data_IF_734314537089
#
_entry.id   IF_734314537089
#
_cell.length_a   1.000
_cell.length_b   1.000
_cell.length_c   1.000
_cell.angle_alpha   90.00
_cell.angle_beta   90.00
_cell.angle_gamma   90.00
#
_symmetry.space_group_name_H-M   'P 1'
#
loop_
_entity.id
_entity.type
_entity.pdbx_description
1 polymer ?
#
# COMPACT_ATOMS: atom_id res chain seq x y z
N UNK A 1 3.55 2.23 35.95
CA UNK A 1 4.57 1.46 35.10
C UNK A 1 5.39 2.04 35.25
N UNK A 2 6.62 1.75 35.49
CA UNK A 2 7.90 3.10 35.25
C UNK A 2 8.31 3.17 34.07
N UNK A 3 7.92 4.03 33.09
CA UNK A 3 8.23 4.81 32.04
C UNK A 3 9.64 5.17 32.30
N UNK A 4 10.91 4.51 32.82
CA UNK A 4 11.79 5.22 32.68
C UNK A 4 12.15 6.28 31.24
N UNK A 5 12.56 7.29 31.56
CA UNK A 5 12.52 8.33 30.75
C UNK A 5 14.05 7.83 29.73
N UNK A 6 13.87 7.01 28.78
CA UNK A 6 15.27 6.88 28.09
C UNK A 6 14.76 7.66 27.31
N UNK A 7 16.35 8.87 26.53
CA UNK A 7 15.83 9.12 25.21
C UNK A 7 16.02 8.47 24.10
N UNK A 8 15.19 9.20 23.02
CA UNK A 8 14.29 8.82 21.96
C UNK A 8 15.69 7.65 20.93
N UNK A 9 15.47 6.90 21.08
CA UNK A 9 16.66 6.00 19.63
C UNK A 9 16.06 6.92 18.40
N UNK A 10 17.30 6.90 17.77
CA UNK A 10 17.26 7.17 16.19
C UNK A 10 16.48 5.66 15.23
N UNK A 11 15.08 6.29 14.52
CA UNK A 11 14.49 5.51 13.90
C UNK A 11 14.12 5.41 12.42
N UNK A 12 14.27 5.03 10.98
CA UNK A 12 14.28 3.85 11.39
C UNK A 12 15.44 2.52 11.82
N UNK A 13 15.24 1.80 11.89
CA UNK A 13 16.59 1.28 12.34
C UNK A 13 17.25 0.51 11.13
N UNK A 14 16.45 -0.25 10.21
CA UNK A 14 16.89 -0.91 9.07
C UNK A 14 17.47 0.67 8.01
N UNK A 15 18.38 0.60 6.77
CA UNK A 15 19.17 1.10 6.42
C UNK A 15 18.08 1.30 4.96
N UNK A 16 17.52 0.17 4.49
CA UNK A 16 16.61 -0.61 3.33
C UNK A 16 18.03 -0.94 2.26
N UNK A 17 18.89 -0.95 2.42
CA UNK A 17 20.16 -1.87 1.51
C UNK A 17 19.87 -3.44 1.11
N UNK A 18 19.12 -4.00 2.41
CA UNK A 18 19.23 -5.10 2.13
C UNK A 18 17.38 -5.62 2.77
N UNK A 19 16.96 -7.05 2.76
CA UNK A 19 16.14 -7.76 3.34
C UNK A 19 15.89 -7.72 4.73
N UNK A 20 17.38 -8.14 4.87
CA UNK A 20 17.82 -8.72 6.67
C UNK A 20 17.00 -7.64 7.55
N UNK A 21 16.64 -7.65 8.81
CA UNK A 21 16.40 -7.16 9.80
C UNK A 21 17.06 -6.98 11.05
N UNK A 22 17.29 -5.40 10.77
CA UNK A 22 18.45 -5.09 11.58
C UNK A 22 18.61 -5.59 13.02
N UNK A 23 19.88 -6.07 13.73
CA UNK A 23 20.07 -6.78 14.62
C UNK A 23 19.39 -5.50 16.02
N UNK A 24 19.02 -4.36 15.82
CA UNK A 24 18.23 -3.35 16.77
C UNK A 24 17.10 -4.01 16.79
N UNK A 25 16.45 -4.73 16.26
CA UNK A 25 15.02 -5.24 15.91
C UNK A 25 15.04 -6.49 16.93
N UNK A 26 15.66 -7.34 16.77
CA UNK A 26 16.23 -8.23 17.80
C UNK A 26 16.22 -8.02 19.38
N UNK A 27 17.80 -6.93 19.66
CA UNK A 27 17.71 -6.28 20.62
C UNK A 27 16.62 -5.60 21.48
N UNK A 28 15.30 -4.91 20.60
CA UNK A 28 14.16 -4.61 20.76
C UNK A 28 13.17 -5.53 21.46
N UNK A 29 12.87 -6.46 20.52
CA UNK A 29 12.18 -7.77 21.55
C UNK A 29 12.42 -8.17 22.35
N UNK A 30 13.92 -8.66 23.13
CA UNK A 30 14.77 -9.21 24.06
C UNK A 30 14.37 -8.12 25.10
N UNK A 31 14.36 -6.84 24.85
CA UNK A 31 14.43 -6.02 25.83
C UNK A 31 12.77 -5.08 26.57
N UNK A 32 13.01 -5.53 27.70
CA UNK A 32 11.53 -5.54 28.17
C UNK A 32 10.68 -4.14 28.33
N UNK A 33 9.30 -3.67 28.31
CA UNK A 33 8.91 -3.11 27.76
C UNK A 33 8.93 -2.12 26.24
N UNK A 34 8.39 -1.00 25.64
CA UNK A 34 8.37 -0.62 24.84
C UNK A 34 9.64 0.49 24.26
N UNK A 35 10.42 0.41 23.38
CA UNK A 35 11.58 1.22 23.20
C UNK A 35 10.98 3.00 22.56
N UNK A 36 11.45 3.94 23.59
CA UNK A 36 11.14 5.30 22.40
C UNK A 36 12.34 5.56 21.49
N UNK A 37 11.75 6.12 20.50
CA UNK A 37 11.89 6.17 18.69
C UNK A 37 12.00 7.76 18.64
N UNK A 38 12.65 8.10 17.51
CA UNK A 38 12.59 9.34 17.47
C UNK A 38 12.86 8.87 15.38
N UNK A 39 11.91 9.12 14.44
CA UNK A 39 12.05 9.56 13.40
C UNK A 39 12.23 11.07 12.54
N UNK A 40 13.25 10.96 11.35
CA UNK A 40 13.04 11.83 10.50
C UNK A 40 12.57 13.37 10.86
N UNK A 41 11.63 13.14 10.82
CA UNK A 41 10.43 14.06 10.89
C UNK A 41 9.41 13.39 11.78
N UNK A 42 8.35 14.82 12.88
CA UNK A 42 7.68 14.19 14.14
C UNK A 42 7.91 14.30 15.14
N UNK A 43 7.34 14.01 16.44
CA UNK A 43 7.08 14.06 17.41
C UNK A 43 7.91 12.71 17.54
N UNK A 44 8.23 12.35 19.16
CA UNK A 44 8.95 10.92 19.25
C UNK A 44 8.27 9.76 19.84
N UNK A 45 7.82 8.89 19.13
CA UNK A 45 6.96 7.66 19.61
C UNK A 45 7.52 6.39 20.54
N UNK A 46 6.73 5.70 20.45
CA UNK A 46 6.82 4.36 20.80
C UNK A 46 6.70 3.40 20.15
N UNK A 47 7.86 2.13 19.99
CA UNK A 47 8.08 1.30 19.12
C UNK A 47 7.69 -0.26 20.04
N UNK A 48 6.58 -0.55 19.42
CA UNK A 48 6.19 -2.12 20.05
C UNK A 48 6.41 -3.45 18.36
N UNK A 49 7.84 -3.96 18.99
CA UNK A 49 8.37 -4.97 18.27
C UNK A 49 7.76 -6.51 18.81
N UNK A 50 7.09 -6.40 19.65
CA UNK A 50 6.86 -7.78 20.23
C UNK A 50 5.97 -8.23 19.65
N UNK A 51 5.51 -9.18 19.19
CA UNK A 51 4.29 -10.04 18.48
C UNK A 51 2.73 -9.22 19.58
N UNK A 52 2.45 -9.98 20.29
CA UNK A 52 1.90 -9.86 21.30
C UNK A 52 1.41 -8.14 21.23
N UNK A 53 2.83 -7.37 21.91
CA UNK A 53 2.25 -5.94 21.77
C UNK A 53 2.12 -4.90 20.93
N UNK A 54 2.25 -5.62 19.36
CA UNK A 54 1.90 -5.10 17.89
C UNK A 54 0.64 -5.59 17.60
N UNK A 55 0.05 -6.56 18.10
CA UNK A 55 -0.78 -7.10 18.10
C UNK A 55 -2.20 -6.15 19.23
N UNK A 56 -1.50 -6.33 20.27
CA UNK A 56 -2.54 -4.91 21.28
C UNK A 56 -2.55 -4.02 20.50
N UNK A 57 -1.32 -2.91 20.34
CA UNK A 57 -1.80 -1.69 19.53
C UNK A 57 -2.45 -2.17 18.24
N UNK A 58 -2.13 -2.94 17.57
CA UNK A 58 -3.17 -2.53 16.10
C UNK A 58 -4.82 -2.75 16.33
N UNK A 59 -5.16 -3.54 17.53
CA UNK A 59 -5.99 -3.98 17.42
C UNK A 59 -7.21 -3.68 18.68
N UNK A 60 -6.67 -3.01 19.70
CA UNK A 60 -7.07 -2.31 20.60
C UNK A 60 -7.86 -0.97 20.68
N UNK A 61 -9.14 -0.26 20.78
CA UNK A 61 -9.96 0.60 20.45
C UNK A 61 -9.17 2.26 21.29
N UNK A 62 -8.01 1.76 22.32
CA UNK A 62 -7.86 2.85 23.21
C UNK A 62 -6.68 3.77 22.20
N UNK A 63 -6.23 2.99 20.70
CA UNK A 63 -5.48 3.29 20.08
C UNK A 63 -5.85 4.06 18.77
N UNK A 64 -5.41 5.27 18.39
CA UNK A 64 -6.33 6.23 17.62
C UNK A 64 -5.75 6.63 16.68
N UNK A 65 -6.38 6.00 15.27
CA UNK A 65 -5.51 7.12 14.15
C UNK A 65 -6.16 8.27 13.63
N UNK A 66 -7.47 8.63 14.55
CA UNK A 66 -8.18 9.96 13.54
C UNK A 66 -7.13 11.18 14.86
N UNK A 67 -6.54 10.76 16.15
CA UNK A 67 -5.85 11.93 17.03
C UNK A 67 -4.74 12.19 16.27
N UNK A 68 -4.03 11.06 15.32
CA UNK A 68 -2.77 11.81 14.54
C UNK A 68 -2.88 13.23 13.97
N UNK A 69 -3.84 13.19 13.40
CA UNK A 69 -4.15 14.90 12.97
C UNK A 69 -4.30 15.80 13.64
N UNK A 70 -4.21 15.93 15.07
CA UNK A 70 -3.86 17.21 16.20
C UNK A 70 -2.44 17.02 16.69
N UNK A 71 -1.51 16.08 15.92
CA UNK A 71 -0.15 15.68 16.38
C UNK A 71 1.20 15.97 15.12
N UNK A 72 2.12 16.39 15.32
CA UNK A 72 3.20 16.13 14.24
C UNK A 72 3.35 14.84 14.30
N UNK A 73 3.08 13.81 13.89
CA UNK A 73 3.69 12.47 13.48
C UNK A 73 4.68 12.08 13.13
N UNK A 74 4.79 10.92 13.69
CA UNK A 74 6.45 10.03 13.43
C UNK A 74 6.31 9.94 11.88
N UNK A 75 7.38 10.20 10.58
CA UNK A 75 7.40 9.92 9.88
C UNK A 75 9.02 10.41 8.78
N UNK A 76 8.90 9.49 7.86
CA UNK A 76 10.23 9.51 7.03
C UNK A 76 10.78 10.56 5.76
N UNK A 77 8.94 10.87 5.70
CA UNK A 77 9.38 12.40 4.70
C UNK A 77 9.04 13.09 4.89
N UNK A 78 9.27 14.15 4.99
CA UNK A 78 8.37 16.05 4.86
C UNK A 78 6.91 15.81 4.95
N UNK A 79 6.39 15.47 3.69
CA UNK A 79 5.05 15.67 3.16
C UNK A 79 4.46 14.24 4.94
N UNK A 80 2.75 15.29 4.63
CA UNK A 80 1.87 14.63 5.55
C UNK A 80 0.66 13.96 5.08
N UNK A 81 1.05 12.47 5.66
CA UNK A 81 -0.91 11.96 4.88
C UNK A 81 -1.87 12.20 6.05
N UNK A 82 -2.78 13.04 5.79
CA UNK A 82 -3.68 13.61 6.72
C UNK A 82 -4.89 13.48 6.40
N UNK A 83 -5.45 12.74 5.68
CA UNK A 83 -6.61 12.33 4.92
C UNK A 83 -6.78 10.47 4.50
N UNK A 84 -7.89 10.02 4.27
CA UNK A 84 -8.33 8.84 3.83
C UNK A 84 -8.31 7.73 4.88
N UNK A 85 -8.82 6.61 4.53
CA UNK A 85 -9.31 5.31 5.62
C UNK A 85 -8.43 5.24 6.46
N UNK A 86 -6.84 5.68 6.28
CA UNK A 86 -5.66 4.79 7.56
C UNK A 86 -5.92 6.45 8.31
N UNK A 87 -6.13 7.14 8.49
CA UNK A 87 -6.50 8.24 9.40
C UNK A 87 -7.81 8.53 10.22
N UNK A 88 -8.82 7.77 10.21
CA UNK A 88 -9.98 7.62 10.78
C UNK A 88 -9.70 6.38 12.15
N UNK A 89 -11.08 6.68 12.81
CA UNK A 89 -11.07 5.54 14.05
C UNK A 89 -12.81 5.07 13.77
N UNK A 90 -13.22 4.15 14.46
CA UNK A 90 -14.83 4.02 14.25
C UNK A 90 -15.56 5.10 15.43
N UNK A 91 -16.56 5.39 14.77
CA UNK A 91 -17.42 4.53 13.76
C UNK A 91 -17.12 5.11 12.32
N UNK A 92 -16.54 5.68 12.14
CA UNK A 92 -16.79 6.69 10.56
C UNK A 92 -15.89 5.40 9.59
N UNK A 93 -14.25 5.37 10.71
CA UNK A 93 -13.64 4.07 9.62
C UNK A 93 -14.40 2.98 9.18
N UNK A 94 -15.28 2.58 10.50
CA UNK A 94 -16.37 0.76 10.42
C UNK A 94 -16.98 0.82 9.45
N UNK A 95 -17.84 2.45 8.87
CA UNK A 95 -19.02 2.94 7.89
C UNK A 95 -18.31 2.89 6.60
N UNK A 96 -17.02 3.27 6.33
CA UNK A 96 -16.50 3.24 5.27
C UNK A 96 -16.03 2.30 5.01
N UNK A 97 -15.55 1.47 6.09
CA UNK A 97 -14.70 -0.15 5.80
C UNK A 97 -16.04 -0.88 4.84
N UNK A 98 -17.35 -0.55 5.89
CA UNK A 98 -18.27 -1.67 5.53
C UNK A 98 -18.80 -1.58 3.92
N UNK A 99 -19.28 -0.08 3.29
CA UNK A 99 -18.85 0.24 1.77
C UNK A 99 -18.05 -0.39 1.53
N UNK A 100 -16.61 -0.04 1.30
CA UNK A 100 -15.47 -0.68 0.34
C UNK A 100 -15.81 -2.19 0.53
N UNK A 101 -16.18 -2.92 1.70
CA UNK A 101 -15.92 -4.59 1.61
C UNK A 101 -17.06 -5.07 0.61
N UNK A 102 -17.96 -4.15 0.34
CA UNK A 102 -19.29 -4.39 -0.28
C UNK A 102 -18.95 -4.94 -1.93
N UNK A 103 -18.17 -3.77 -2.23
CA UNK A 103 -17.31 -3.64 -3.53
C UNK A 103 -16.38 -4.16 -3.72
N UNK A 104 -15.20 -4.49 -2.74
CA UNK A 104 -13.91 -5.29 -2.65
C UNK A 104 -13.99 -6.40 -2.63
N UNK A 105 -15.16 -7.49 -3.16
CA UNK A 105 -14.35 -8.69 -2.68
C UNK A 105 -14.11 -9.83 -3.23
N UNK A 106 -13.36 -10.48 -2.78
CA UNK A 106 -12.48 -11.96 -3.31
C UNK A 106 -13.59 -12.22 -4.66
N UNK A 107 -14.46 -12.40 -5.01
CA UNK A 107 -15.05 -12.56 -5.90
C UNK A 107 -14.53 -11.75 -7.31
N UNK A 108 -14.55 -10.53 -6.70
CA UNK A 108 -14.58 -9.29 -7.89
C UNK A 108 -12.50 -9.18 -7.79
N UNK A 109 -11.93 -9.38 -7.10
CA UNK A 109 -9.88 -9.83 -7.55
C UNK A 109 -10.31 -10.83 -7.76
N UNK A 110 -10.91 -12.02 -7.90
CA UNK A 110 -10.54 -13.18 -8.79
C UNK A 110 -11.22 -13.37 -10.35
N UNK A 111 -11.83 -12.53 -10.29
CA UNK A 111 -12.42 -11.81 -12.10
C UNK A 111 -10.86 -11.11 -12.75
N UNK A 112 -10.38 -10.52 -12.02
CA UNK A 112 -8.93 -10.44 -12.52
C UNK A 112 -7.59 -11.08 -12.63
N UNK A 113 -7.84 -12.38 -12.24
CA UNK A 113 -6.92 -13.69 -12.46
C UNK A 113 -6.27 -13.58 -13.73
N UNK A 114 -7.62 -13.96 -14.86
CA UNK A 114 -7.26 -14.43 -16.68
C UNK A 114 -6.26 -12.94 -17.21
N UNK A 115 -6.66 -12.11 -16.56
CA UNK A 115 -5.98 -10.77 -16.97
C UNK A 115 -4.59 -10.67 -16.90
N UNK A 116 -4.20 -10.91 -15.43
CA UNK A 116 -3.10 -10.53 -14.31
C UNK A 116 -2.23 -11.54 -15.11
N UNK A 117 -2.70 -13.42 -15.53
CA UNK A 117 -1.57 -14.16 -16.14
C UNK A 117 -1.19 -13.77 -17.76
N UNK A 118 -2.23 -13.26 -18.17
CA UNK A 118 -1.92 -12.59 -19.56
C UNK A 118 -1.05 -11.67 -19.97
N UNK A 119 -0.70 -10.51 -18.83
CA UNK A 119 -0.24 -9.16 -18.68
C UNK A 119 1.23 -10.16 -17.81
N UNK A 120 1.34 -11.24 -17.16
CA UNK A 120 2.05 -11.40 -16.70
C UNK A 120 3.27 -12.54 -17.71
N UNK A 121 2.69 -13.18 -18.56
CA UNK A 121 3.21 -14.12 -19.84
C UNK A 121 3.82 -13.33 -20.80
N UNK A 122 2.73 -11.69 -21.05
CA UNK A 122 3.41 -11.47 -21.77
C UNK A 122 4.70 -10.42 -21.20
N UNK A 123 5.06 -9.96 -20.32
CA UNK A 123 6.20 -9.34 -20.09
C UNK A 123 7.30 -10.29 -19.82
N UNK A 124 7.04 -11.52 -18.88
CA UNK A 124 8.10 -12.50 -19.55
C UNK A 124 8.43 -13.02 -21.03
N UNK A 125 7.32 -13.20 -21.88
CA UNK A 125 7.82 -13.36 -23.36
C UNK A 125 8.82 -12.29 -23.62
N UNK A 126 8.70 -10.83 -23.59
CA UNK A 126 9.43 -9.62 -23.88
C UNK A 126 10.55 -9.60 -23.35
N UNK A 127 10.76 -10.07 -21.87
CA UNK A 127 12.12 -10.44 -21.21
C UNK A 127 13.16 -11.39 -22.00
N UNK A 128 12.50 -12.66 -22.18
CA UNK A 128 13.37 -13.80 -23.05
C UNK A 128 13.08 -13.41 -24.44
N UNK A 129 12.57 -12.81 -25.11
CA UNK A 129 12.87 -11.89 -26.30
C UNK A 129 14.30 -10.94 -26.04
N UNK A 130 14.56 -9.96 -24.87
CA UNK A 130 15.53 -9.05 -25.00
C UNK A 130 17.06 -10.21 -24.96
N UNK A 131 16.47 -11.02 -24.25
CA UNK A 131 17.92 -11.73 -23.37
C UNK A 131 18.14 -11.18 -21.97
N UNK A 132 19.39 -12.34 -21.28
CA UNK A 132 19.83 -11.80 -20.47
C UNK A 132 20.97 -10.73 -20.18
N UNK A 133 21.08 -9.89 -19.23
CA UNK A 133 20.52 -9.93 -18.23
C UNK A 133 19.24 -8.78 -18.22
N UNK A 134 18.34 -8.99 -17.20
CA UNK A 134 17.07 -8.22 -17.40
C UNK A 134 16.87 -7.93 -15.93
N UNK A 135 16.65 -6.40 -16.06
CA UNK A 135 16.08 -5.73 -14.49
C UNK A 135 14.48 -6.09 -14.41
N UNK A 136 14.31 -7.29 -13.57
CA UNK A 136 12.80 -7.61 -12.80
C UNK A 136 12.39 -6.79 -12.41
N UNK A 137 12.31 -5.52 -11.77
CA UNK A 137 11.76 -4.54 -11.07
C UNK A 137 10.99 -3.58 -12.28
N UNK A 138 11.79 -3.42 -13.63
CA UNK A 138 11.40 -2.50 -14.69
C UNK A 138 10.78 -3.15 -15.59
N UNK A 139 11.18 -4.58 -16.03
CA UNK A 139 10.18 -5.08 -16.77
C UNK A 139 9.13 -5.76 -15.94
N UNK A 140 8.89 -5.64 -15.05
CA UNK A 140 8.15 -7.55 -14.37
C UNK A 140 7.10 -6.82 -13.26
N UNK A 141 8.07 -6.07 -12.31
CA UNK A 141 7.42 -5.85 -10.57
C UNK A 141 6.54 -4.41 -11.12
N UNK A 142 7.22 -3.35 -11.25
CA UNK A 142 6.44 -2.49 -11.95
C UNK A 142 5.26 -1.98 -12.70
N UNK A 143 5.33 -2.49 -13.85
CA UNK A 143 3.94 -2.97 -15.21
C UNK A 143 2.88 -3.57 -14.16
N UNK A 144 3.24 -4.87 -13.14
CA UNK A 144 2.05 -5.04 -13.18
C UNK A 144 0.91 -4.78 -12.50
N UNK A 145 1.27 -4.07 -11.19
CA UNK A 145 0.46 -3.81 -10.08
C UNK A 145 -0.26 -2.17 -10.65
N UNK A 146 0.13 -1.47 -11.23
CA UNK A 146 -0.13 -0.35 -12.44
C UNK A 146 -1.33 -0.55 -13.38
N UNK A 147 -0.79 -2.03 -14.28
CA UNK A 147 -2.25 -1.94 -15.16
C UNK A 147 -3.40 -2.85 -14.26
N UNK A 148 -2.90 -3.25 -13.27
CA UNK A 148 -4.15 -4.44 -12.62
C UNK A 148 -4.63 -3.10 -11.91
N UNK A 149 -4.39 -2.16 -11.42
CA UNK A 149 -5.12 -1.02 -10.13
C UNK A 149 -5.90 -0.28 -11.37
N UNK A 150 -4.92 0.30 -12.33
CA UNK A 150 -5.91 0.98 -13.55
C UNK A 150 -7.03 0.16 -13.82
N UNK A 151 -6.96 -1.05 -14.42
CA UNK A 151 -8.14 -1.77 -14.48
C UNK A 151 -9.10 -1.56 -13.95
N UNK A 152 -8.77 -2.13 -11.99
CA UNK A 152 -9.50 -2.44 -11.27
C UNK A 152 -10.72 -0.66 -11.58
N UNK A 153 -9.83 0.27 -11.18
CA UNK A 153 -10.32 1.37 -11.08
C UNK A 153 -11.20 1.99 -12.52
N UNK A 154 -11.12 1.55 -13.34
CA UNK A 154 -12.16 1.41 -14.96
C UNK A 154 -10.59 2.83 -15.71
N UNK A 155 -9.69 3.19 -15.01
CA UNK A 155 -8.47 3.51 -15.73
C UNK A 155 -8.47 3.58 -17.16
N UNK A 156 -8.61 4.31 -18.39
CA UNK A 156 -8.17 4.06 -19.94
C UNK A 156 -6.75 3.65 -20.25
N UNK A 157 -6.36 3.01 -20.69
CA UNK A 157 -4.45 2.68 -20.95
C UNK A 157 -3.82 4.08 -21.59
N UNK A 158 -5.19 4.52 -22.42
CA UNK A 158 -3.74 5.82 -22.19
C UNK A 158 -3.42 6.36 -21.42
N UNK A 159 -4.18 6.70 -20.45
CA UNK A 159 -3.79 7.67 -19.20
C UNK A 159 -3.03 6.64 -18.38
N UNK A 160 -2.63 5.52 -18.22
CA UNK A 160 -1.85 5.12 -17.26
C UNK A 160 -0.62 5.66 -17.26
N UNK A 161 0.34 5.69 -18.57
CA UNK A 161 1.48 6.74 -18.41
C UNK A 161 1.80 7.70 -17.48
N UNK A 162 0.43 8.34 -17.38
CA UNK A 162 -0.03 9.65 -16.35
C UNK A 162 0.07 9.47 -15.14
N UNK A 163 -0.56 8.04 -14.82
CA UNK A 163 -1.13 7.37 -13.50
C UNK A 163 0.32 7.04 -12.92
N UNK A 164 1.28 6.11 -13.77
CA UNK A 164 2.67 6.22 -13.08
C UNK A 164 3.24 7.00 -12.29
N UNK A 165 3.27 8.25 -13.05
CA UNK A 165 3.87 9.95 -12.68
C UNK A 165 3.29 10.12 -11.24
N UNK A 166 1.70 10.05 -11.25
CA UNK A 166 1.33 10.39 -9.80
C UNK A 166 1.94 9.85 -8.70
N UNK A 167 1.54 8.20 -9.07
CA UNK A 167 1.93 7.39 -8.01
C UNK A 167 3.63 6.87 -7.40
N UNK A 168 4.42 7.26 -8.55
CA UNK A 168 5.84 7.57 -8.19
C UNK A 168 5.80 8.94 -7.23
N UNK A 169 4.98 9.72 -7.36
CA UNK A 169 5.33 11.04 -6.49
C UNK A 169 4.93 10.98 -5.00
N UNK A 170 2.91 10.39 -5.16
CA UNK A 170 2.41 10.11 -4.01
C UNK A 170 3.56 8.74 -3.21
N UNK A 171 4.53 8.39 -3.41
CA UNK A 171 5.28 7.35 -2.84
C UNK A 171 6.70 7.85 -2.76
N UNK A 172 7.10 8.82 -3.30
CA UNK A 172 8.61 9.31 -2.84
C UNK A 172 8.73 9.95 -1.80
N UNK A 173 9.72 9.27 -1.10
CA UNK A 173 10.24 9.48 0.57
C UNK A 173 11.37 10.31 0.82
N UNK A 174 12.28 10.82 -0.51
CA UNK A 174 13.09 11.75 -0.39
C UNK A 174 13.63 12.67 -1.69
N UNK A 175 12.72 12.93 -2.65
CA UNK A 175 13.34 13.15 -3.81
C UNK A 175 12.07 14.61 -4.01
N UNK A 176 10.95 14.73 -3.42
CA UNK A 176 9.69 15.49 -3.46
C UNK A 176 10.04 16.42 -2.24
N UNK A 177 9.86 17.69 -2.93
CA UNK A 177 9.53 18.95 -1.91
C UNK A 177 8.01 18.54 -1.16
N UNK A 178 7.40 19.32 -0.30
CA UNK A 178 5.84 19.39 0.03
C UNK A 178 5.13 19.90 -1.10
N UNK A 179 5.82 20.97 -1.15
CA UNK A 179 4.48 21.53 -2.56
C UNK A 179 4.65 20.52 -3.96
N UNK A 180 5.84 19.86 -4.02
CA UNK A 180 5.59 19.15 -5.88
C UNK A 180 4.30 17.85 -5.17
N UNK A 181 4.85 17.21 -3.88
CA UNK A 181 3.52 16.25 -2.98
C UNK A 181 2.35 16.63 -3.20
N UNK A 182 1.70 18.12 -2.73
CA UNK A 182 0.62 18.28 -2.67
C UNK A 182 -0.12 18.42 -3.92
N UNK A 183 1.31 19.27 -5.10
CA UNK A 183 0.73 19.45 -6.07
C UNK A 183 0.03 18.29 -7.26
N UNK A 184 1.26 17.15 -6.95
CA UNK A 184 0.77 15.86 -7.40
C UNK A 184 -0.92 15.59 -6.91
N UNK A 185 -0.68 15.02 -5.61
CA UNK A 185 -2.02 15.05 -5.00
C UNK A 185 -3.29 15.76 -5.52
N UNK A 186 -3.58 16.87 -5.47
CA UNK A 186 -3.96 17.14 -6.11
C UNK A 186 -4.73 17.12 -7.73
N UNK A 187 -4.00 16.95 -8.62
CA UNK A 187 -4.26 16.81 -10.12
C UNK A 187 -4.59 15.22 -10.07
N UNK A 188 -4.00 14.05 -9.27
CA UNK A 188 -4.24 12.79 -9.28
C UNK A 188 -5.88 12.64 -8.51
N UNK A 189 -6.11 14.07 -7.45
CA UNK A 189 -7.83 14.28 -7.11
C UNK A 189 -8.71 14.24 -7.94
N UNK A 190 -8.32 15.62 -9.05
CA UNK A 190 -9.21 15.86 -9.98
C UNK A 190 -9.06 15.05 -10.87
N UNK A 191 -8.63 14.51 -11.53
CA UNK A 191 -8.66 13.40 -12.28
C UNK A 191 -9.32 12.29 -12.07
N UNK A 192 -9.33 12.09 -10.50
CA UNK A 192 -10.14 10.89 -10.02
C UNK A 192 -11.40 11.42 -9.49
N UNK A 193 -11.92 12.53 -9.45
CA UNK A 193 -12.92 13.04 -9.83
C UNK A 193 -14.08 13.08 -10.80
N UNK A 194 -13.32 13.11 -11.90
CA UNK A 194 -13.92 13.53 -13.51
C UNK A 194 -14.13 11.89 -13.89
N UNK A 195 -13.46 10.88 -13.81
CA UNK A 195 -13.44 9.70 -13.99
C UNK A 195 -14.47 8.54 -13.08
N UNK A 196 -14.70 9.03 -11.92
CA UNK A 196 -15.58 9.06 -11.08
C UNK A 196 -17.19 9.56 -11.93
N UNK A 197 -17.25 10.51 -12.38
CA UNK A 197 -18.40 11.31 -12.88
C UNK A 197 -18.61 10.42 -14.41
N UNK A 198 -17.54 10.44 -14.79
CA UNK A 198 -17.17 9.74 -16.18
C UNK A 198 -18.37 8.13 -15.91
N UNK A 199 -17.49 7.37 -14.87
CA UNK A 199 -18.61 6.13 -14.60
C UNK A 199 -20.22 5.98 -13.94
N UNK A 200 -20.29 7.19 -13.46
CA UNK A 200 -22.24 7.91 -13.33
C UNK A 200 -22.01 7.88 -14.68
N UNK A 201 -21.93 8.67 -14.86
CA UNK A 201 -22.55 8.64 -16.76
C UNK A 201 -22.84 7.32 -17.32
N UNK A 202 -22.06 6.39 -17.41
CA UNK A 202 -21.67 5.36 -18.29
C UNK A 202 -21.17 3.90 -17.28
N UNK A 203 -22.39 3.31 -16.01
CA UNK A 203 -21.74 2.70 -15.53
C UNK A 203 -20.90 1.45 -15.77
N UNK A 204 -20.62 0.39 -15.28
CA UNK A 204 -19.65 -0.50 -15.88
C UNK A 204 -19.35 -1.60 -14.72
N UNK A 205 -19.13 -3.02 -15.19
CA UNK A 205 -18.59 -4.05 -14.24
C UNK A 205 -17.44 -3.69 -14.40
N UNK A 206 -17.22 -2.89 -12.68
CA UNK A 206 -15.63 -2.53 -12.65
C UNK A 206 -15.93 -2.14 -10.59
N UNK A 207 -14.77 -2.01 -9.97
CA UNK A 207 -14.81 -1.46 -8.73
C UNK A 207 -15.34 -0.27 -8.85
N UNK A 208 -14.66 0.83 -9.16
CA UNK A 208 -15.43 2.53 -9.65
C UNK A 208 -16.88 2.18 -9.80
N UNK A 209 -17.55 1.75 -10.42
CA UNK A 209 -18.94 1.81 -10.57
C UNK A 209 -19.82 0.76 -9.26
N UNK A 210 -18.43 -0.18 -8.44
CA UNK A 210 -19.37 -1.04 -7.53
C UNK A 210 -19.36 0.14 -6.11
N UNK A 211 -18.42 1.12 -6.11
CA UNK A 211 -17.96 2.04 -4.81
C UNK A 211 -19.13 2.93 -5.34
N UNK A 212 -19.58 3.27 -6.21
CA UNK A 212 -20.17 4.59 -6.61
C UNK A 212 -21.34 3.90 -6.40
N UNK A 213 -22.02 2.28 -6.52
CA UNK A 213 -23.30 1.98 -6.13
C UNK A 213 -23.23 1.79 -4.42
N UNK A 214 -22.68 1.57 -4.22
CA UNK A 214 -22.11 0.82 -2.84
C UNK A 214 -23.22 1.39 -1.61
N UNK A 215 -24.13 0.77 -1.08
CA UNK A 215 -24.85 1.30 -0.23
C UNK A 215 -24.68 0.34 1.81
N UNK A 216 -25.04 1.45 2.28
CA UNK A 216 -24.98 0.29 3.57
C UNK A 216 -25.94 1.09 4.26
N UNK A 217 -27.23 0.63 5.06
CA UNK A 217 -28.50 1.02 5.54
C UNK A 217 -28.88 2.31 5.15
N UNK A 218 -28.67 2.21 3.85
CA UNK A 218 -29.10 3.46 3.32
C UNK A 218 -28.22 4.68 2.84
N UNK A 219 -27.26 4.52 3.95
CA UNK A 219 -25.94 5.69 3.60
C UNK A 219 -25.21 5.05 2.24
N UNK A 220 -24.12 5.96 1.75
CA UNK A 220 -23.65 6.00 0.63
C UNK A 220 -22.27 6.95 1.13
N UNK A 221 -21.09 6.68 -0.05
CA UNK A 221 -20.05 7.17 -0.08
C UNK A 221 -20.05 8.86 -0.43
N UNK A 222 -19.98 9.94 0.42
CA UNK A 222 -19.78 10.86 -0.35
C UNK A 222 -18.90 10.91 -1.68
N UNK A 223 -18.81 12.40 -2.44
CA UNK A 223 -18.04 12.86 -3.83
C UNK A 223 -16.44 12.97 -2.73
N UNK A 224 -16.08 13.55 -2.02
CA UNK A 224 -14.55 13.72 -1.44
C UNK A 224 -14.98 12.04 -0.94
N UNK A 225 -15.18 11.70 -0.42
CA UNK A 225 -15.05 10.17 0.32
C UNK A 225 -14.43 9.08 -1.15
N UNK A 226 -15.50 9.02 -1.86
CA UNK A 226 -14.90 8.08 -3.29
C UNK A 226 -13.51 8.52 -3.65
N UNK A 227 -13.30 9.80 -4.14
CA UNK A 227 -12.19 10.37 -4.67
C UNK A 227 -11.12 9.83 -3.61
N UNK A 228 -10.85 10.06 -2.44
CA UNK A 228 -9.78 10.09 -1.45
C UNK A 228 -9.70 8.23 -0.98
N UNK A 229 -11.01 7.37 -1.63
CA UNK A 229 -10.60 5.94 -1.04
C UNK A 229 -10.22 5.54 -2.56
N UNK A 230 -10.49 6.04 -4.25
CA UNK A 230 -10.14 5.87 -5.28
C UNK A 230 -8.24 5.79 -5.33
N UNK A 231 -7.72 7.15 -4.71
CA UNK A 231 -6.62 7.30 -4.69
C UNK A 231 -6.26 6.57 -3.86
N UNK A 232 -6.75 6.35 -2.76
CA UNK A 232 -5.67 5.53 -1.42
C UNK A 232 -5.72 4.28 -2.01
N UNK A 233 -6.56 3.64 -2.76
CA UNK A 233 -6.98 2.28 -3.54
C UNK A 233 -5.50 2.09 -4.61
N UNK A 234 -5.41 3.30 -5.53
CA UNK A 234 -4.23 3.32 -6.50
C UNK A 234 -3.03 3.11 -5.71
N UNK A 235 -2.68 4.47 -4.66
CA UNK A 235 -1.33 4.70 -4.42
C UNK A 235 -1.12 2.85 -3.63
N UNK A 236 -1.85 2.85 -2.23
CA UNK A 236 -1.58 1.49 -1.53
C UNK A 236 -1.33 0.23 -2.16
N UNK A 237 -2.36 0.26 -3.71
CA UNK A 237 -2.42 -1.37 -4.28
C UNK A 237 -0.82 -0.85 -5.10
N UNK A 238 -0.68 -0.64 -5.80
CA UNK A 238 1.02 -0.23 -6.33
C UNK A 238 2.05 -0.22 -6.18
N UNK A 239 2.42 0.34 -5.32
CA UNK A 239 3.85 0.35 -4.52
C UNK A 239 4.28 -0.84 -3.23
N UNK A 240 3.12 -1.43 -2.78
CA UNK A 240 3.27 -2.38 -1.88
C UNK A 240 3.74 -3.92 -2.40
N UNK A 241 2.80 -4.20 -3.49
CA UNK A 241 2.84 -4.76 -4.11
C UNK A 241 4.08 -5.13 -5.37
N UNK A 242 4.52 -4.05 -6.17
CA UNK A 242 5.48 -3.69 -6.87
C UNK A 242 7.08 -4.09 -6.27
N UNK A 243 6.86 -3.46 -4.84
CA UNK A 243 7.93 -3.77 -3.78
C UNK A 243 8.18 -5.23 -3.31
N UNK A 244 7.25 -5.29 -3.02
CA UNK A 244 6.95 -7.14 -2.77
C UNK A 244 7.11 -8.21 -3.57
N UNK A 245 7.35 -8.24 -4.67
CA UNK A 245 7.32 -9.28 -6.10
C UNK A 245 8.72 -9.34 -6.35
N UNK A 246 9.63 -8.88 -6.23
CA UNK A 246 11.21 -8.58 -6.56
C UNK A 246 11.24 -9.04 -4.88
N UNK A 247 11.11 -8.36 -3.74
CA UNK A 247 11.62 -8.79 -2.70
C UNK A 247 11.14 -10.90 -2.46
N UNK A 248 9.97 -11.26 -2.88
CA UNK A 248 9.58 -12.63 -2.96
C UNK A 248 10.67 -13.48 -4.39
N UNK A 249 11.06 -12.27 -5.12
CA UNK A 249 11.91 -13.09 -5.99
C UNK A 249 13.42 -13.30 -5.52
N UNK A 250 13.84 -12.46 -4.77
CA UNK A 250 15.35 -12.22 -4.35
C UNK A 250 15.27 -13.23 -3.11
N UNK A 251 14.03 -13.35 -1.84
CA UNK A 251 13.66 -14.52 -1.07
C UNK A 251 13.96 -15.64 -1.57
N UNK A 252 13.34 -16.44 -2.88
CA UNK A 252 13.71 -17.11 -3.35
C UNK A 252 15.16 -17.43 -3.96
N UNK A 253 15.70 -16.89 -4.66
CA UNK A 253 17.00 -16.80 -5.25
C UNK A 253 18.23 -17.00 -3.95
N UNK A 254 17.99 -16.22 -2.80
CA UNK A 254 18.91 -16.83 -1.67
C UNK A 254 18.37 -18.11 -0.86
N UNK A 255 17.07 -18.67 -0.95
CA UNK A 255 17.09 -19.85 -0.90
C UNK A 255 16.46 -21.27 -1.82
N UNK A 256 17.55 -21.40 -2.28
CA UNK A 256 17.65 -22.22 -3.75
C UNK A 256 16.83 -23.69 -3.38
N UNK A 257 16.62 -24.23 -2.11
CA UNK A 257 15.90 -25.37 -1.95
C UNK A 257 14.29 -25.13 -1.61
N UNK A 258 14.25 -24.14 -1.26
CA UNK A 258 12.61 -23.62 -1.08
C UNK A 258 12.06 -23.30 -2.81
N UNK A 259 13.02 -22.86 -3.63
CA UNK A 259 12.94 -22.51 -5.13
C UNK A 259 12.75 -23.86 -5.39
N UNK A 260 13.36 -24.65 -5.56
CA UNK A 260 13.18 -26.02 -6.22
C UNK A 260 12.06 -26.92 -5.64
N UNK A 261 11.80 -27.11 -4.54
CA UNK A 261 10.30 -27.14 -3.88
C UNK A 261 9.50 -26.88 -4.68
N UNK A 262 9.49 -25.43 -4.29
CA UNK A 262 8.43 -24.83 -5.01
C UNK A 262 8.28 -24.81 -6.79
N UNK A 263 9.25 -24.89 -7.79
CA UNK A 263 9.04 -25.46 -8.98
C UNK A 263 8.77 -26.99 -9.44
N UNK A 264 9.10 -28.04 -8.41
CA UNK A 264 8.38 -29.26 -8.25
C UNK A 264 6.87 -29.22 -8.03
N UNK A 265 6.52 -28.52 -6.80
CA UNK A 265 4.92 -28.53 -6.66
C UNK A 265 4.78 -27.10 -6.40
N UNK A 266 4.18 -26.78 -8.15
CA UNK A 266 3.78 -24.97 -7.60
C UNK A 266 2.30 -24.92 -6.66
N UNK A 267 1.38 -26.29 -5.66
CA UNK A 267 0.56 -25.94 -5.57
C UNK A 267 0.75 -25.55 -3.83
N UNK A 268 1.85 -25.72 -3.42
CA UNK A 268 2.74 -24.53 -2.72
C UNK A 268 2.45 -23.33 -2.47
N UNK A 269 2.16 -22.87 -3.91
CA UNK A 269 1.81 -21.20 -3.85
C UNK A 269 0.39 -21.51 -2.68
N UNK A 270 -0.24 -21.50 -3.14
CA UNK A 270 -1.64 -21.87 -1.95
C UNK A 270 -2.10 -22.70 -1.29
N UNK A 271 -1.31 -22.57 -0.59
CA UNK A 271 -1.40 -23.41 0.61
C UNK A 271 -0.80 -22.55 2.18
N UNK A 272 -0.44 -21.54 2.22
CA UNK A 272 0.09 -20.45 2.77
C UNK A 272 -1.04 -20.07 3.57
#
# INVERSE_FOLDING_TARGET
MTATDHAPLAYPFNSGQDLDLSEAYERARETPGLLRVRMPYGEPAWLATRYADARLVLGDQRFSRALSLDHDEPRASEGRRDSGILSMDPPDHTRLRSLVAKAFTVRQVEKLRPQVRELTASLLDAMEAAGPPVDLVDRYALPIPVAVICRLLGVPERDRPQFRVWSDAALSTSSLTAAEFDRNREELRAYMAELIAAHRADPRDDLMTALIEARDHGDRLSELELVDLCVGILVAGHETTATQIPNFVLTLLDHPQALAQLRADPALITQA
#
